data_IF_812516638253
#
_entry.id   IF_812516638253
#
_cell.length_a   1.000
_cell.length_b   1.000
_cell.length_c   1.000
_cell.angle_alpha   90.00
_cell.angle_beta   90.00
_cell.angle_gamma   90.00
#
_symmetry.space_group_name_H-M   'P 1'
#
loop_
_entity.id
_entity.type
_entity.pdbx_description
1 polymer ?
#
# COMPACT_ATOMS: atom_id res chain seq x y z
N UNK A 1 -0.97 9.08 1.13
CA UNK A 1 -1.05 8.09 0.03
C UNK A 1 0.43 6.73 0.84
N UNK A 2 0.09 6.02 1.37
CA UNK A 2 0.92 5.16 1.50
C UNK A 2 1.99 4.42 0.76
N UNK A 3 3.22 3.98 1.80
CA UNK A 3 4.29 3.49 1.02
C UNK A 3 4.04 2.40 0.11
N UNK A 4 3.04 1.45 -0.05
CA UNK A 4 2.90 0.72 -0.60
C UNK A 4 2.10 0.88 -2.10
N UNK A 5 1.63 1.98 -1.93
CA UNK A 5 1.11 3.00 -2.99
C UNK A 5 2.03 3.28 -3.99
N UNK A 6 3.25 4.07 -2.94
CA UNK A 6 3.80 4.58 -3.80
C UNK A 6 5.11 3.62 -4.54
N UNK A 7 5.42 2.27 -3.43
CA UNK A 7 6.00 1.19 -4.20
C UNK A 7 5.27 0.70 -5.76
N UNK A 8 4.03 0.75 -5.53
CA UNK A 8 3.35 0.58 -7.03
C UNK A 8 3.36 1.21 -8.23
N UNK A 9 4.01 2.61 -7.80
CA UNK A 9 4.36 3.93 -9.12
C UNK A 9 5.65 3.66 -9.14
N UNK A 10 6.14 3.30 -8.39
CA UNK A 10 7.35 3.07 -8.45
C UNK A 10 7.86 2.03 -9.81
N UNK A 11 7.51 0.88 -9.13
CA UNK A 11 7.50 -0.57 -10.01
C UNK A 11 6.89 0.16 -11.79
N UNK A 12 6.39 1.00 -11.80
CA UNK A 12 5.89 1.41 -13.39
C UNK A 12 6.71 2.95 -13.73
N UNK A 13 7.63 3.48 -12.79
CA UNK A 13 8.35 4.75 -13.20
C UNK A 13 7.91 6.35 -13.28
N UNK A 14 6.77 6.46 -12.31
CA UNK A 14 5.58 7.27 -12.34
C UNK A 14 5.80 7.89 -10.78
N UNK A 15 6.66 7.78 -10.05
CA UNK A 15 6.53 7.86 -8.77
C UNK A 15 6.97 9.58 -8.32
N UNK A 16 6.91 10.37 -9.88
CA UNK A 16 7.10 11.79 -10.46
C UNK A 16 5.99 12.30 -10.16
N UNK A 17 4.57 11.70 -10.18
CA UNK A 17 3.33 12.16 -9.68
C UNK A 17 3.09 12.27 -8.58
N UNK A 18 3.34 12.06 -7.66
CA UNK A 18 3.04 11.81 -6.42
C UNK A 18 3.39 13.18 -5.90
N UNK A 19 2.93 14.26 -5.35
CA UNK A 19 2.57 15.40 -5.30
C UNK A 19 2.69 16.03 -3.74
N UNK A 20 2.25 14.80 -2.77
CA UNK A 20 2.21 14.87 -1.49
C UNK A 20 1.65 13.15 -0.74
N UNK A 21 2.36 13.41 0.34
CA UNK A 21 2.60 12.55 1.19
C UNK A 21 1.75 12.55 2.47
N UNK A 22 1.25 11.84 3.57
CA UNK A 22 0.66 11.87 4.77
C UNK A 22 2.30 11.46 5.44
N UNK A 23 2.66 11.93 6.31
CA UNK A 23 3.91 11.65 6.99
C UNK A 23 5.23 11.09 6.13
N UNK A 24 6.12 11.75 5.65
CA UNK A 24 6.71 11.94 4.68
C UNK A 24 7.95 10.62 5.32
N UNK A 25 8.55 11.15 6.67
CA UNK A 25 9.44 10.35 7.58
C UNK A 25 9.21 8.77 7.29
N UNK A 26 8.25 8.32 7.07
CA UNK A 26 7.68 7.27 6.75
C UNK A 26 8.29 6.46 5.66
N UNK A 27 8.38 7.14 4.88
CA UNK A 27 8.70 6.91 3.00
C UNK A 27 9.89 6.84 2.78
N UNK A 28 10.22 5.22 2.58
CA UNK A 28 11.66 5.12 2.42
C UNK A 28 11.84 4.91 1.07
N UNK A 29 10.76 5.41 0.11
CA UNK A 29 11.38 5.66 -1.48
C UNK A 29 12.56 6.19 -1.80
N UNK A 30 13.75 5.99 -2.48
CA UNK A 30 14.87 7.02 -2.70
C UNK A 30 14.23 8.23 -3.57
N UNK A 31 13.64 7.77 -4.33
CA UNK A 31 13.13 9.12 -5.38
C UNK A 31 12.46 10.24 -4.49
N UNK A 32 11.26 9.49 -3.75
CA UNK A 32 10.84 10.62 -2.91
C UNK A 32 11.25 11.25 -2.14
N UNK A 33 12.27 10.63 -1.56
CA UNK A 33 13.45 11.36 -0.36
C UNK A 33 14.04 12.09 -1.14
N UNK A 34 14.68 11.92 -2.09
CA UNK A 34 15.97 12.53 -2.96
C UNK A 34 14.53 14.01 -3.29
N UNK A 35 13.54 13.60 -3.61
CA UNK A 35 12.68 15.20 -3.81
C UNK A 35 11.76 15.75 -2.53
N UNK A 36 12.28 15.25 -1.56
CA UNK A 36 11.52 15.38 -0.05
C UNK A 36 10.88 17.54 -0.02
N UNK A 37 11.51 18.27 -0.79
CA UNK A 37 11.61 19.62 -0.10
C UNK A 37 10.72 19.89 -1.15
N UNK A 38 9.70 19.15 -2.29
CA UNK A 38 9.13 19.62 -3.25
C UNK A 38 7.53 18.50 -2.90
N UNK A 39 8.09 17.51 -2.13
CA UNK A 39 6.65 16.27 -1.76
C UNK A 39 6.19 16.72 -0.74
N UNK A 40 4.97 17.42 -0.61
CA UNK A 40 4.23 17.85 0.09
C UNK A 40 4.04 16.98 1.44
N UNK A 41 4.31 17.53 2.49
CA UNK A 41 3.58 16.62 3.87
C UNK A 41 2.58 16.94 4.28
N UNK A 42 1.78 16.37 3.88
CA UNK A 42 0.59 17.46 4.33
C UNK A 42 -0.18 16.75 5.84
N UNK A 43 0.17 15.92 6.59
CA UNK A 43 0.11 15.43 7.83
C UNK A 43 -0.48 13.96 8.42
N UNK A 44 -1.25 14.06 9.28
CA UNK A 44 -2.03 12.94 9.69
C UNK A 44 -3.72 13.13 9.27
N UNK A 45 -4.43 12.03 9.18
CA UNK A 45 -5.74 11.93 9.61
C UNK A 45 -6.22 12.52 11.23
N UNK A 46 -6.48 13.74 11.05
CA UNK A 46 -7.31 14.51 12.27
C UNK A 46 -6.13 15.42 12.63
N UNK A 47 -4.98 15.74 11.56
CA UNK A 47 -4.46 16.88 11.37
C UNK A 47 -3.82 17.37 10.42
N UNK A 48 -4.52 17.25 9.27
CA UNK A 48 -4.13 17.98 7.35
C UNK A 48 -3.70 18.99 7.34
N UNK A 49 -2.58 19.29 6.64
CA UNK A 49 -2.67 20.85 6.39
C UNK A 49 -3.31 21.05 5.26
N UNK A 50 -4.56 21.49 4.62
CA UNK A 50 -5.04 22.08 3.61
C UNK A 50 -4.97 23.09 2.54
N UNK A 51 -4.27 23.74 3.66
CA UNK A 51 -3.84 24.70 2.87
C UNK A 51 -2.63 24.58 2.14
N UNK A 52 -1.58 23.42 2.30
CA UNK A 52 -0.36 22.43 1.66
C UNK A 52 -1.33 22.11 0.72
N UNK A 53 -2.28 21.02 1.07
CA UNK A 53 -3.20 20.23 0.14
C UNK A 53 -3.53 20.96 -0.73
N UNK A 54 -4.39 22.34 -0.83
CA UNK A 54 -4.63 22.71 -1.78
C UNK A 54 -3.60 23.29 -2.80
N UNK A 55 -2.67 24.15 -2.18
CA UNK A 55 -1.20 24.72 -2.82
C UNK A 55 -0.65 23.58 -4.00
N UNK A 56 -0.85 22.42 -3.39
CA UNK A 56 -0.15 21.40 -4.38
C UNK A 56 -1.13 20.94 -5.85
N UNK A 57 -2.27 21.28 -5.48
CA UNK A 57 -3.21 20.94 -6.76
C UNK A 57 -3.41 19.70 -7.17
N UNK A 58 -3.82 18.57 -6.40
CA UNK A 58 -3.80 17.46 -6.50
C UNK A 58 -5.07 17.37 -7.54
N UNK A 59 -4.74 16.35 -8.99
CA UNK A 59 -5.63 15.53 -9.20
C UNK A 59 -6.68 14.70 -8.67
N UNK A 60 -6.08 13.87 -7.60
CA UNK A 60 -6.48 13.02 -6.89
C UNK A 60 -5.90 12.35 -5.70
N UNK A 61 -6.97 12.05 -4.41
CA UNK A 61 -6.05 12.03 -3.00
C UNK A 61 -7.07 10.93 -2.56
N UNK A 62 -5.73 9.69 -2.29
CA UNK A 62 -5.83 8.66 -1.98
C UNK A 62 -5.75 8.10 -0.74
N UNK A 63 -7.23 7.95 -0.27
CA UNK A 63 -7.97 7.73 1.27
C UNK A 63 -7.44 6.11 1.22
N UNK A 64 -7.48 5.77 2.94
CA UNK A 64 -7.73 4.46 3.48
C UNK A 64 -9.27 4.71 4.47
N UNK A 65 -9.95 3.70 4.50
CA UNK A 65 -10.85 3.60 5.14
C UNK A 65 -11.33 2.39 6.26
N UNK A 66 -10.03 1.98 6.66
CA UNK A 66 -9.60 1.00 8.07
C UNK A 66 -10.84 1.30 8.89
N UNK A 67 -11.21 1.85 9.54
CA UNK A 67 -12.09 2.21 10.57
C UNK A 67 -13.83 2.86 10.27
N UNK A 68 -13.88 3.08 8.89
CA UNK A 68 -14.77 3.76 8.38
C UNK A 68 -14.76 4.89 7.19
N UNK A 69 -15.67 5.52 7.14
CA UNK A 69 -14.90 6.92 6.34
C UNK A 69 -14.36 7.58 6.80
N UNK A 70 -13.53 7.93 5.94
CA UNK A 70 -12.22 9.32 6.62
C UNK A 70 -12.62 10.42 7.30
N UNK A 71 -12.32 11.12 7.82
CA UNK A 71 -12.41 12.20 8.66
C UNK A 71 -12.23 13.64 7.63
N UNK A 72 -11.31 13.33 6.17
CA UNK A 72 -10.86 14.07 5.48
C UNK A 72 -12.27 14.28 4.30
N UNK A 73 -12.93 13.46 4.10
CA UNK A 73 -13.99 13.05 3.40
C UNK A 73 -14.85 14.43 2.77
N UNK A 74 -15.41 14.78 4.01
CA UNK A 74 -15.98 16.09 3.94
C UNK A 74 -15.65 17.48 3.66
N UNK A 75 -14.07 17.43 4.16
CA UNK A 75 -13.41 18.72 3.51
C UNK A 75 -12.84 18.85 2.36
N UNK A 76 -12.57 17.46 1.87
CA UNK A 76 -12.19 17.42 0.12
C UNK A 76 -13.45 17.28 -1.12
N UNK A 77 -14.62 17.06 -0.37
CA UNK A 77 -15.95 17.49 -0.85
C UNK A 77 -16.30 19.00 -1.02
N UNK A 78 -15.72 19.99 0.28
CA UNK A 78 -15.91 20.94 0.62
C UNK A 78 -15.00 22.32 -0.73
N UNK A 79 -13.83 21.68 -0.91
CA UNK A 79 -12.70 21.70 -1.40
C UNK A 79 -12.31 21.92 -3.13
N UNK A 80 -14.09 20.62 -3.48
CA UNK A 80 -13.69 20.06 -4.51
C UNK A 80 -12.48 19.29 -5.17
N UNK A 81 -11.99 19.02 -3.96
CA UNK A 81 -11.26 17.87 -4.54
C UNK A 81 -11.30 16.53 -4.86
N UNK A 82 -10.94 15.56 -5.60
CA UNK A 82 -11.14 14.74 -5.84
C UNK A 82 -10.47 13.57 -4.96
N UNK A 83 -11.13 12.50 -4.49
CA UNK A 83 -10.54 11.49 -3.89
C UNK A 83 -10.99 10.11 -4.48
N UNK A 84 -10.56 9.03 -3.97
CA UNK A 84 -11.21 7.57 -3.91
C UNK A 84 -10.36 6.74 -2.58
N UNK A 85 -11.29 6.14 -2.37
CA UNK A 85 -10.76 4.62 -1.03
C UNK A 85 -9.80 3.80 -1.87
N UNK A 86 -9.07 2.93 -1.12
CA UNK A 86 -7.91 2.34 -1.73
C UNK A 86 -8.10 1.26 -0.65
N UNK A 87 -8.49 -0.15 -1.35
CA UNK A 87 -8.95 -1.33 -0.08
C UNK A 87 -8.12 -2.37 -0.37
N UNK A 88 -6.52 -1.69 -0.50
CA UNK A 88 -5.86 -3.25 -0.77
C UNK A 88 -5.29 -3.80 0.30
N UNK A 89 -5.43 -2.92 1.47
CA UNK A 89 -5.00 -4.01 2.70
C UNK A 89 -6.10 -4.72 3.25
N UNK A 90 -7.65 -5.04 2.48
CA UNK A 90 -8.91 -5.46 2.78
C UNK A 90 -8.84 -7.20 1.85
N UNK A 91 -7.71 -7.49 1.12
CA UNK A 91 -7.31 -8.33 0.27
C UNK A 91 -6.67 -9.58 1.28
N UNK A 92 -7.10 -11.00 0.32
CA UNK A 92 -7.01 -12.07 1.44
C UNK A 92 -6.23 -12.95 0.87
N UNK A 93 -5.48 -11.71 -0.57
CA UNK A 93 -4.35 -13.03 -1.16
C UNK A 93 -3.00 -12.09 -1.34
N UNK A 94 -1.95 -12.20 -1.56
CA UNK A 94 -0.20 -11.38 -1.51
C UNK A 94 -0.72 -11.04 -3.13
N UNK A 95 -1.10 -11.93 -3.87
CA UNK A 95 -1.49 -11.69 -5.31
C UNK A 95 -2.64 -10.36 -5.77
N UNK A 96 -3.34 -10.52 -5.04
CA UNK A 96 -4.91 -9.52 -5.09
C UNK A 96 -4.43 -8.46 -4.56
N UNK A 97 -3.30 -8.42 -3.10
CA UNK A 97 -2.84 -7.21 -3.00
C UNK A 97 -1.93 -6.41 -3.89
N UNK A 98 -1.14 -7.30 -4.47
CA UNK A 98 -0.34 -6.81 -5.52
C UNK A 98 -0.83 -6.53 -6.91
N UNK A 99 -2.46 -6.72 -7.20
CA UNK A 99 -2.99 -6.74 -8.80
C UNK A 99 -3.55 -4.93 -8.36
N UNK A 100 -3.62 -4.42 -7.80
CA UNK A 100 -4.06 -3.48 -6.87
C UNK A 100 -3.26 -2.23 -8.04
N UNK A 101 -2.03 -2.40 -8.33
CA UNK A 101 -0.76 -1.96 -9.40
C UNK A 101 -1.69 -1.67 -10.25
N UNK A 102 -2.43 -2.79 -10.89
CA UNK A 102 -3.57 -2.35 -12.18
C UNK A 102 -4.12 -1.77 -12.13
N UNK A 103 -4.68 -1.39 -10.83
CA UNK A 103 -5.88 0.01 -10.51
C UNK A 103 -5.41 1.21 -10.74
N UNK A 104 -3.97 1.02 -9.83
CA UNK A 104 -3.57 2.26 -10.22
C UNK A 104 -2.77 3.08 -11.26
N UNK A 105 -2.28 1.91 -12.02
CA UNK A 105 -1.74 2.06 -13.43
C UNK A 105 -2.87 2.99 -14.46
N UNK A 106 -4.27 2.32 -14.06
CA UNK A 106 -5.33 2.81 -15.07
C UNK A 106 -5.88 3.92 -14.35
N UNK A 107 -5.84 4.53 -13.11
CA UNK A 107 -6.20 5.90 -13.01
C UNK A 107 -5.39 6.78 -13.68
N UNK A 108 -3.75 6.61 -13.45
CA UNK A 108 -3.06 7.32 -13.96
C UNK A 108 -2.41 7.57 -16.24
N UNK A 109 -3.42 6.36 -16.44
CA UNK A 109 -2.92 6.08 -17.79
C UNK A 109 -2.24 5.23 -17.99
N UNK A 110 -1.16 4.68 -17.37
CA UNK A 110 -0.17 3.74 -17.54
C UNK A 110 -0.33 2.01 -17.46
N UNK A 111 -2.02 1.89 -17.99
CA UNK A 111 -2.35 0.11 -17.75
C UNK A 111 -1.78 -0.34 -18.84
N UNK A 112 -1.03 -0.22 -19.44
CA UNK A 112 -0.38 -1.37 -20.36
C UNK A 112 1.38 -1.69 -19.23
N UNK A 113 1.93 -0.69 -18.93
CA UNK A 113 3.00 -0.75 -18.45
C UNK A 113 2.64 -1.59 -16.73
N UNK A 114 1.93 -1.17 -15.89
CA UNK A 114 1.00 -2.08 -15.33
C UNK A 114 0.81 -3.57 -15.69
N UNK A 115 0.32 -3.80 -16.68
CA UNK A 115 0.05 -5.05 -17.14
C UNK A 115 1.26 -5.75 -17.14
N UNK A 116 2.55 -5.10 -17.98
CA UNK A 116 3.51 -5.65 -18.41
C UNK A 116 4.12 -5.59 -16.95
N UNK A 117 4.45 -4.85 -15.90
CA UNK A 117 4.98 -5.46 -14.53
C UNK A 117 4.04 -6.34 -13.82
N UNK A 118 3.13 -6.48 -14.34
CA UNK A 118 2.52 -7.39 -12.70
C UNK A 118 1.94 -8.82 -13.71
N UNK A 119 2.46 -9.14 -15.00
CA UNK A 119 2.12 -10.03 -15.48
C UNK A 119 3.28 -10.77 -15.02
N UNK A 120 4.53 -10.71 -14.50
CA UNK A 120 5.83 -11.61 -14.31
C UNK A 120 5.40 -11.45 -12.57
N UNK A 121 4.47 -11.13 -11.40
CA UNK A 121 4.48 -11.14 -10.27
C UNK A 121 4.06 -12.68 -10.42
N UNK A 122 2.57 -13.07 -10.90
CA UNK A 122 1.90 -14.36 -10.17
C UNK A 122 3.12 -15.68 -10.79
N UNK A 123 4.19 -14.96 -11.40
CA UNK A 123 4.93 -16.26 -12.37
C UNK A 123 5.93 -16.15 -11.02
N UNK A 124 6.62 -15.37 -10.67
CA UNK A 124 7.47 -15.92 -10.04
C UNK A 124 7.23 -15.82 -8.76
N UNK A 125 5.94 -15.32 -8.18
CA UNK A 125 5.28 -15.69 -6.81
C UNK A 125 4.74 -17.52 -6.61
N UNK A 126 4.48 -17.65 -7.97
CA UNK A 126 4.16 -19.26 -7.74
C UNK A 126 5.04 -20.34 -8.01
N UNK A 127 5.80 -19.83 -8.81
CA UNK A 127 7.19 -20.84 -8.68
C UNK A 127 8.01 -21.08 -7.12
N UNK A 128 8.60 -19.69 -6.43
CA UNK A 128 8.57 -19.55 -5.12
C UNK A 128 7.75 -20.28 -4.57
N UNK A 129 6.30 -20.22 -4.53
CA UNK A 129 5.54 -21.00 -3.41
C UNK A 129 5.82 -22.37 -3.55
N UNK A 130 5.86 -22.79 -4.80
CA UNK A 130 5.98 -24.07 -4.97
C UNK A 130 7.38 -24.57 -4.73
N UNK A 131 8.11 -24.33 -5.20
CA UNK A 131 9.40 -24.48 -4.15
C UNK A 131 9.65 -24.78 -2.55
N UNK A 132 8.58 -23.80 -1.78
CA UNK A 132 8.63 -24.12 -0.92
C UNK A 132 7.63 -25.01 -0.78
N UNK A 133 6.58 -25.67 -1.07
CA UNK A 133 5.65 -26.65 -1.00
C UNK A 133 6.41 -28.05 -1.33
N UNK A 134 7.42 -28.20 -2.21
CA UNK A 134 8.31 -29.47 -2.61
C UNK A 134 9.22 -29.73 -1.78
N UNK A 135 9.94 -28.44 -0.70
CA UNK A 135 11.60 -28.66 0.22
C UNK A 135 10.94 -28.33 1.81
N UNK A 136 9.79 -27.67 1.63
CA UNK A 136 10.07 -27.47 3.38
C UNK A 136 9.07 -28.70 4.20
N UNK A 137 9.82 -29.21 5.01
CA UNK A 137 9.36 -30.56 6.01
C UNK A 137 8.37 -30.05 7.28
N UNK A 138 8.78 -29.08 7.94
CA UNK A 138 8.50 -28.82 9.09
C UNK A 138 8.56 -27.25 9.07
N UNK A 139 7.08 -26.59 9.19
CA UNK A 139 6.84 -25.10 9.39
C UNK A 139 6.94 -24.20 10.82
N UNK A 140 7.82 -23.81 10.11
CA UNK A 140 8.60 -23.00 11.92
C UNK A 140 6.88 -22.32 12.37
N UNK A 141 6.34 -21.84 12.98
CA UNK A 141 5.56 -21.16 13.93
C UNK A 141 5.90 -19.70 13.97
N UNK A 142 5.77 -18.79 13.46
CA UNK A 142 5.42 -17.57 13.21
C UNK A 142 4.40 -16.31 13.60
N UNK A 143 5.15 -15.74 14.31
CA UNK A 143 3.93 -14.68 14.66
C UNK A 143 4.31 -13.34 14.44
N UNK A 144 3.76 -12.66 14.04
CA UNK A 144 3.56 -10.90 13.42
C UNK A 144 3.52 -10.00 14.15
N UNK A 145 4.35 -8.55 13.40
CA UNK A 145 4.42 -7.53 14.49
C UNK A 145 5.00 -7.85 16.02
N UNK A 146 4.75 -6.31 16.81
CA UNK A 146 5.71 -6.40 18.53
C UNK A 146 4.44 -5.80 18.91
N UNK A 147 4.60 -6.50 20.46
CA UNK A 147 3.43 -5.42 21.40
C UNK A 147 3.76 -4.06 21.45
N UNK A 148 2.56 -3.20 21.38
CA UNK A 148 2.87 -2.21 21.82
C UNK A 148 2.06 -1.59 22.63
N UNK A 149 2.45 -1.14 24.37
CA UNK A 149 2.32 -1.11 25.40
C UNK A 149 1.53 -2.48 26.15
N UNK A 150 0.20 -2.48 26.27
CA UNK A 150 -0.75 -3.84 26.94
C UNK A 150 -1.24 -4.31 25.58
N UNK A 151 -1.10 -3.93 24.25
CA UNK A 151 -1.85 -4.54 23.10
C UNK A 151 -0.81 -4.88 22.48
N UNK A 152 -1.47 -6.48 21.49
CA UNK A 152 -0.30 -6.82 20.68
C UNK A 152 -1.36 -7.08 19.40
N UNK A 153 -1.46 -6.26 18.05
CA UNK A 153 -2.36 -5.87 16.85
C UNK A 153 -1.84 -6.74 16.01
N UNK A 154 -2.03 -7.72 15.75
CA UNK A 154 -1.85 -9.18 14.76
C UNK A 154 -2.46 -9.06 13.84
N UNK A 155 -2.56 -9.43 12.26
CA UNK A 155 -3.08 -9.57 11.24
C UNK A 155 -4.04 -10.72 11.34
N UNK A 156 -5.72 -10.87 11.11
CA UNK A 156 -6.12 -12.22 10.69
C UNK A 156 -6.17 -13.01 10.08
N UNK A 157 -5.75 -14.17 10.47
CA UNK A 157 -5.82 -15.64 9.63
C UNK A 157 -6.11 -15.38 8.47
N UNK A 158 -7.34 -15.04 8.14
CA UNK A 158 -7.51 -14.71 6.56
C UNK A 158 -6.80 -13.97 5.90
N UNK A 159 -6.01 -12.84 6.36
CA UNK A 159 -5.43 -11.96 5.83
C UNK A 159 -4.46 -12.26 4.55
N UNK A 160 -4.16 -11.31 3.36
CA UNK A 160 -2.97 -11.80 3.04
C UNK A 160 -1.83 -11.77 3.15
N UNK A 161 -1.26 -11.52 4.62
CA UNK A 161 -0.16 -11.55 5.20
C UNK A 161 0.15 -13.39 5.85
N UNK A 162 -1.23 -13.53 6.62
CA UNK A 162 -1.36 -14.76 7.02
C UNK A 162 -0.63 -15.84 5.66
N UNK A 163 -1.87 -15.76 5.00
CA UNK A 163 -1.41 -16.49 4.15
C UNK A 163 -0.10 -16.28 2.99
N UNK A 164 0.32 -15.09 3.21
CA UNK A 164 1.94 -15.22 2.76
C UNK A 164 3.11 -15.62 3.71
N UNK A 165 2.96 -16.02 4.49
CA UNK A 165 3.48 -16.60 5.74
C UNK A 165 3.62 -18.34 5.37
N UNK A 166 1.75 -19.13 5.03
CA UNK A 166 1.89 -19.94 5.09
C UNK A 166 2.27 -20.48 3.60
N UNK A 167 1.91 -19.71 2.32
CA UNK A 167 2.95 -19.89 1.11
C UNK A 167 4.07 -19.78 1.07
N UNK A 168 4.97 -19.03 2.20
CA UNK A 168 6.30 -19.07 2.42
C UNK A 168 7.17 -20.30 3.22
N UNK A 169 5.76 -21.41 3.73
CA UNK A 169 6.02 -22.82 4.30
C UNK A 169 6.30 -22.36 6.23
N UNK A 170 5.34 -21.16 6.76
CA UNK A 170 5.40 -20.91 8.24
C UNK A 170 4.18 -21.15 8.23
N UNK A 171 3.95 -21.55 9.78
CA UNK A 171 2.48 -21.75 10.55
C UNK A 171 2.10 -20.49 11.23
N UNK A 172 1.63 -19.90 10.68
CA UNK A 172 1.17 -18.60 11.39
C UNK A 172 0.07 -18.72 12.82
N UNK A 173 0.35 -17.97 14.16
CA UNK A 173 -0.13 -18.31 15.02
C UNK A 173 -0.08 -17.02 16.04
N UNK A 174 -1.76 -16.90 16.29
CA UNK A 174 -1.98 -15.93 16.77
C UNK A 174 -2.75 -15.64 18.11
#
# INVERSE_FOLDING_TARGET
MSSTHIAMLDAIGETGRVVGVSGIDYISNPDIQARRDSVGDVGYEGNINYELLLSLDPDLVLLYGVNGASSMEGKLKELDIPFMYVGDYLEESPLGKAEWLLALSEIIGKRAEGEKVFAEIPVRYNVLRKKVADNVLDAPSVMLNTPYGDSWFMPSTESYVARMVKDAGGDYIY
#
